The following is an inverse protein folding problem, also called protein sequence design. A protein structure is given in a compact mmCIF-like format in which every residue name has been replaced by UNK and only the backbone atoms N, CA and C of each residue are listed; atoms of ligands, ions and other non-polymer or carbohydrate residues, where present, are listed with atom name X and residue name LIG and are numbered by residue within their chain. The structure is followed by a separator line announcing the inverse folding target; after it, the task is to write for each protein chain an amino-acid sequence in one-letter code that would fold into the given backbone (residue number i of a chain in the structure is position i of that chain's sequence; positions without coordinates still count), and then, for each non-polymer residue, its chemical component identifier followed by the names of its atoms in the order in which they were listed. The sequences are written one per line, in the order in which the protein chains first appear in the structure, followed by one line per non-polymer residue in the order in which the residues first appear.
data_IF_916624598925
#
_entry.id   IF_916624598925
#
_cell.length_a   1.000
_cell.length_b   1.000
_cell.length_c   1.000
_cell.angle_alpha   90.00
_cell.angle_beta   90.00
_cell.angle_gamma   90.00
#
_symmetry.space_group_name_H-M   'P 1'
#
loop_
_entity.id
_entity.type
_entity.pdbx_description
1 polymer ?
#
# COMPACT_ATOMS: atom_id res chain seq x y z
N UNK A 1 46.60 -75.35 32.46
CA UNK A 1 45.26 -75.20 32.09
C UNK A 1 44.69 -74.42 32.62
N UNK A 2 44.57 -73.03 32.06
CA UNK A 2 44.14 -71.62 32.41
C UNK A 2 42.74 -71.64 31.69
N UNK A 3 41.62 -71.04 32.45
CA UNK A 3 40.47 -71.31 31.56
C UNK A 3 40.26 -69.94 31.94
N UNK A 4 39.92 -68.95 30.40
CA UNK A 4 39.87 -67.48 29.93
C UNK A 4 38.08 -67.56 30.36
N UNK A 5 38.00 -66.73 31.60
CA UNK A 5 36.58 -66.16 31.25
C UNK A 5 36.20 -64.91 30.89
N UNK A 6 35.12 -64.92 29.38
CA UNK A 6 34.97 -63.67 28.59
C UNK A 6 34.07 -63.10 29.57
N UNK A 7 33.88 -61.90 29.49
CA UNK A 7 33.18 -60.79 30.42
C UNK A 7 32.10 -60.20 29.20
N UNK A 8 30.96 -60.84 28.90
CA UNK A 8 30.40 -59.32 28.11
C UNK A 8 30.14 -58.50 28.64
N UNK A 9 30.19 -57.56 28.36
CA UNK A 9 30.00 -55.77 28.09
C UNK A 9 28.81 -55.44 27.35
N UNK A 10 27.59 -55.28 28.41
CA UNK A 10 26.39 -54.98 27.82
C UNK A 10 26.40 -53.84 27.35
N UNK A 11 26.16 -53.16 25.95
CA UNK A 11 26.71 -51.38 25.91
C UNK A 11 24.21 -51.27 25.71
N UNK A 12 24.35 -50.49 27.18
CA UNK A 12 22.82 -49.68 26.97
C UNK A 12 23.14 -48.51 26.11
N UNK A 13 22.66 -48.48 24.88
CA UNK A 13 22.25 -47.34 24.00
C UNK A 13 20.96 -46.56 24.58
N UNK A 14 21.54 -45.68 25.25
CA UNK A 14 20.51 -44.56 25.41
C UNK A 14 20.01 -43.74 24.25
N UNK A 15 18.87 -44.18 23.21
CA UNK A 15 18.34 -43.10 22.46
C UNK A 15 17.82 -42.15 22.94
N UNK A 16 18.55 -41.14 22.86
CA UNK A 16 17.46 -39.73 23.59
C UNK A 16 17.26 -38.94 22.46
N UNK A 17 15.47 -38.76 22.49
CA UNK A 17 14.52 -38.08 21.89
C UNK A 17 14.99 -36.37 22.35
N UNK A 18 15.35 -35.96 20.89
CA UNK A 18 15.62 -34.58 21.04
C UNK A 18 14.22 -34.18 20.84
N UNK A 19 13.30 -33.97 21.71
CA UNK A 19 11.95 -33.09 21.21
C UNK A 19 12.68 -31.55 21.01
N UNK A 20 12.30 -31.62 19.96
CA UNK A 20 12.45 -30.04 19.28
C UNK A 20 11.47 -28.86 19.44
N UNK A 21 11.57 -28.46 20.75
CA UNK A 21 10.12 -27.67 20.71
C UNK A 21 10.53 -26.61 20.05
N UNK A 22 9.58 -26.81 18.95
CA UNK A 22 9.04 -25.34 17.71
C UNK A 22 8.72 -24.29 18.65
N UNK A 23 9.66 -23.18 18.34
CA UNK A 23 9.70 -22.21 18.78
C UNK A 23 8.59 -21.19 18.35
N UNK A 24 7.21 -20.62 18.84
CA UNK A 24 6.70 -20.46 18.62
C UNK A 24 6.76 -19.02 18.32
N UNK A 25 6.87 -18.84 16.76
CA UNK A 25 6.94 -16.94 16.52
C UNK A 25 6.12 -16.46 17.30
N UNK A 26 6.95 -15.29 17.96
CA UNK A 26 6.42 -14.30 18.51
C UNK A 26 5.20 -13.58 18.00
N UNK A 27 4.23 -13.14 18.24
CA UNK A 27 3.25 -12.21 16.99
C UNK A 27 2.84 -11.32 17.73
N UNK A 28 3.27 -9.96 16.74
CA UNK A 28 3.01 -8.79 17.32
C UNK A 28 1.77 -8.11 16.49
N UNK A 29 0.63 -8.18 17.40
CA UNK A 29 -0.57 -7.52 16.31
C UNK A 29 -0.47 -6.44 16.34
N UNK A 30 -1.10 -6.07 15.56
CA UNK A 30 -1.36 -4.47 14.87
C UNK A 30 -1.90 -3.57 15.55
N UNK A 31 -1.68 -2.55 16.30
CA UNK A 31 -2.43 -1.64 16.99
C UNK A 31 -4.17 -1.12 16.50
N UNK A 32 -4.61 -1.09 15.52
CA UNK A 32 -5.87 -1.79 15.22
C UNK A 32 -6.72 -2.96 15.60
N UNK A 33 -5.83 -4.25 15.27
CA UNK A 33 -6.62 -5.44 15.92
C UNK A 33 -6.55 -5.79 17.12
N UNK A 34 -5.07 -5.01 18.15
CA UNK A 34 -5.37 -4.74 19.64
C UNK A 34 -6.98 -3.80 19.78
N UNK A 35 -6.89 -2.82 19.43
CA UNK A 35 -8.34 -2.44 19.63
C UNK A 35 -9.58 -2.70 18.89
N UNK A 36 -9.41 -3.58 18.19
CA UNK A 36 -10.65 -4.40 17.83
C UNK A 36 -11.38 -4.62 16.30
N UNK A 37 -10.52 -3.96 15.71
CA UNK A 37 -10.65 -3.22 14.48
C UNK A 37 -10.62 -5.05 13.43
N UNK A 38 -11.56 -4.61 12.66
CA UNK A 38 -11.85 -6.22 12.16
C UNK A 38 -11.69 -5.95 10.81
N UNK A 39 -10.90 -6.72 9.87
CA UNK A 39 -10.61 -6.39 8.66
C UNK A 39 -11.55 -6.33 7.69
N UNK A 40 -11.60 -5.16 7.01
CA UNK A 40 -12.55 -5.08 5.58
C UNK A 40 -12.84 -6.84 4.91
N UNK A 41 -14.28 -7.04 4.95
CA UNK A 41 -14.61 -8.30 4.03
C UNK A 41 -15.91 -7.63 3.02
N UNK A 42 -15.98 -6.74 2.85
CA UNK A 42 -17.00 -6.47 2.01
C UNK A 42 -16.90 -4.78 1.74
N UNK A 43 -17.31 -4.22 0.87
CA UNK A 43 -17.73 -3.06 0.37
C UNK A 43 -18.98 -2.28 -0.05
N UNK A 44 -19.39 -1.32 0.91
CA UNK A 44 -20.84 -0.62 1.14
C UNK A 44 -20.66 0.02 -0.29
N UNK A 45 -21.89 -0.33 -1.07
CA UNK A 45 -22.10 -0.29 -2.24
C UNK A 45 -22.67 1.61 -2.15
N UNK A 46 -22.21 2.13 -3.03
CA UNK A 46 -22.75 3.74 -3.11
C UNK A 46 -21.86 4.84 -2.16
N UNK A 47 -21.03 3.85 -1.18
CA UNK A 47 -20.69 4.65 -0.17
C UNK A 47 -18.98 3.85 -0.26
N UNK A 48 -18.46 3.84 -1.07
CA UNK A 48 -16.89 3.52 -1.95
C UNK A 48 -16.32 4.65 -2.65
N UNK A 49 -15.10 5.19 -2.61
CA UNK A 49 -14.50 5.54 -3.88
C UNK A 49 -13.06 5.33 -4.11
N UNK A 50 -13.11 5.41 -5.45
CA UNK A 50 -11.41 4.75 -5.30
C UNK A 50 -10.32 6.13 -5.58
N UNK A 51 -9.16 6.20 -5.38
CA UNK A 51 -8.31 7.51 -4.91
C UNK A 51 -7.24 6.46 -5.86
N UNK A 52 -6.88 7.51 -7.01
CA UNK A 52 -5.35 6.86 -8.15
C UNK A 52 -4.30 8.32 -8.27
N UNK A 53 -3.73 7.77 -7.28
CA UNK A 53 -2.73 9.29 -6.94
C UNK A 53 -1.34 9.02 -7.81
N UNK A 54 -1.23 10.18 -8.46
CA UNK A 54 -0.24 10.59 -8.56
C UNK A 54 1.02 9.38 -9.43
N UNK A 55 -0.08 8.98 -10.77
CA UNK A 55 0.76 8.16 -11.62
C UNK A 55 0.82 9.40 -12.79
N UNK A 56 2.38 10.17 -12.61
CA UNK A 56 2.84 11.23 -13.42
C UNK A 56 3.87 10.57 -14.19
N UNK A 57 4.17 11.34 -15.13
CA UNK A 57 5.50 10.94 -15.81
C UNK A 57 6.71 11.50 -15.10
N UNK A 58 6.91 12.22 -13.87
CA UNK A 58 7.81 12.21 -13.03
C UNK A 58 8.22 10.75 -12.81
N UNK A 59 7.31 9.81 -12.32
CA UNK A 59 7.89 8.70 -11.39
C UNK A 59 7.94 8.06 -12.42
N UNK A 60 7.85 7.57 -14.33
CA UNK A 60 8.15 6.77 -15.14
C UNK A 60 9.52 7.43 -16.22
N UNK A 61 9.51 8.39 -16.43
CA UNK A 61 10.71 9.11 -17.38
C UNK A 61 11.57 10.68 -17.11
N UNK A 62 10.78 10.85 -15.51
CA UNK A 62 11.63 12.19 -14.83
C UNK A 62 12.37 11.71 -14.08
N UNK A 63 12.15 12.52 -13.00
CA UNK A 63 13.79 12.60 -12.13
C UNK A 63 13.81 11.68 -10.99
N UNK A 64 12.16 10.80 -10.70
CA UNK A 64 11.81 9.94 -9.80
C UNK A 64 11.22 8.80 -10.58
N UNK A 65 12.21 8.25 -11.27
CA UNK A 65 11.46 6.72 -12.05
C UNK A 65 11.40 5.88 -10.61
N UNK A 66 10.46 4.74 -10.51
CA UNK A 66 9.57 4.03 -10.10
C UNK A 66 9.66 2.73 -10.54
N UNK A 67 10.82 1.35 -10.31
CA UNK A 67 10.91 0.32 -11.14
C UNK A 67 9.60 -0.36 -11.63
N UNK A 68 9.38 -0.87 -9.96
CA UNK A 68 7.14 -1.57 -10.26
C UNK A 68 6.27 -0.33 -10.76
N UNK A 69 6.78 0.79 -11.00
CA UNK A 69 5.59 1.63 -11.22
C UNK A 69 4.60 1.33 -12.43
N UNK A 70 5.12 0.68 -13.85
CA UNK A 70 4.35 0.20 -14.81
C UNK A 70 3.49 -1.30 -14.29
N UNK A 71 3.49 -2.04 -13.18
CA UNK A 71 3.25 -2.94 -12.66
C UNK A 71 1.89 -2.18 -11.67
N UNK A 72 2.54 -1.28 -10.93
CA UNK A 72 1.38 -1.06 -10.02
C UNK A 72 0.18 0.02 -10.89
N UNK A 73 0.76 0.62 -11.86
CA UNK A 73 -0.29 1.04 -13.26
C UNK A 73 -1.43 0.15 -13.44
N UNK A 74 -0.68 -0.89 -13.84
CA UNK A 74 -1.52 -1.89 -14.33
C UNK A 74 -2.69 -2.55 -13.69
N UNK A 75 -2.34 -2.84 -12.61
CA UNK A 75 -3.41 -3.12 -10.97
C UNK A 75 -4.10 -1.82 -10.94
N UNK A 76 -3.91 -0.87 -10.83
CA UNK A 76 -4.72 0.14 -10.44
C UNK A 76 -5.67 0.43 -11.71
N UNK A 77 -5.36 0.36 -12.64
CA UNK A 77 -6.46 -0.03 -13.81
C UNK A 77 -7.43 -0.80 -13.80
N UNK A 78 -7.20 -1.94 -13.30
CA UNK A 78 -7.92 -3.40 -12.67
C UNK A 78 -8.66 -2.52 -11.42
N UNK A 79 -8.02 -1.89 -10.81
CA UNK A 79 -9.27 -1.21 -9.60
C UNK A 79 -10.02 -0.09 -10.36
N UNK A 80 -9.95 0.69 -11.36
CA UNK A 80 -11.19 1.29 -12.26
C UNK A 80 -12.03 0.91 -12.67
N UNK A 81 -11.76 -0.52 -13.33
CA UNK A 81 -12.95 -1.43 -13.85
C UNK A 81 -13.35 -2.13 -13.02
N UNK A 82 -12.85 -2.38 -12.00
CA UNK A 82 -13.99 -2.88 -11.08
C UNK A 82 -14.78 -1.97 -10.35
N UNK A 83 -14.42 -0.39 -10.04
CA UNK A 83 -14.93 0.26 -9.64
C UNK A 83 -16.14 1.45 -10.51
N UNK A 84 -15.99 0.86 -11.84
CA UNK A 84 -16.83 1.00 -12.90
C UNK A 84 -18.11 0.25 -13.33
N UNK A 85 -18.07 -1.15 -12.70
CA UNK A 85 -18.85 -2.37 -12.78
C UNK A 85 -19.63 -2.09 -11.22
N UNK A 86 -19.11 -1.80 -10.14
CA UNK A 86 -19.98 -1.29 -9.30
C UNK A 86 -20.66 0.37 -9.01
N UNK A 87 -19.93 1.03 -9.38
CA UNK A 87 -20.59 2.86 -10.33
C UNK A 87 -20.09 3.69 -8.53
N UNK A 88 -18.59 2.96 -8.23
CA UNK A 88 -17.79 3.56 -7.67
C UNK A 88 -17.68 5.39 -7.92
N UNK A 89 -16.93 5.88 -7.66
CA UNK A 89 -16.39 7.26 -8.42
C UNK A 89 -15.23 6.98 -7.84
N UNK A 90 -14.53 7.36 -9.22
CA UNK A 90 -12.92 7.33 -9.34
C UNK A 90 -12.41 8.64 -9.56
N UNK A 91 -11.73 9.25 -8.57
CA UNK A 91 -10.38 10.41 -8.18
C UNK A 91 -9.31 10.45 -8.42
N UNK A 92 -9.04 11.13 -9.40
CA UNK A 92 -7.31 11.20 -10.09
C UNK A 92 -6.93 12.73 -9.32
N UNK A 93 -5.88 11.82 -8.86
CA UNK A 93 -4.89 13.00 -8.41
C UNK A 93 -3.55 12.94 -8.81
N UNK A 94 -3.14 14.46 -8.78
CA UNK A 94 -1.76 14.87 -9.46
C UNK A 94 -1.49 15.58 -8.39
N UNK A 95 0.20 15.30 -7.93
CA UNK A 95 0.68 16.58 -7.47
C UNK A 95 1.56 17.61 -8.59
N UNK A 96 1.13 18.97 -8.20
CA UNK A 96 1.95 19.79 -8.88
C UNK A 96 3.06 20.71 -7.90
N UNK A 97 4.01 21.46 -8.54
CA UNK A 97 5.33 22.68 -8.09
C UNK A 97 5.02 23.45 -8.76
N UNK A 98 5.52 24.43 -8.34
CA UNK A 98 5.58 25.94 -8.94
C UNK A 98 5.89 25.96 -10.95
N UNK A 99 5.73 26.78 -11.45
CA UNK A 99 6.78 26.46 -12.52
C UNK A 99 8.36 26.87 -12.57
N UNK A 100 9.00 25.65 -13.17
CA UNK A 100 10.65 25.76 -12.90
C UNK A 100 10.78 25.10 -11.79
N UNK A 101 10.10 24.49 -10.78
CA UNK A 101 10.53 23.51 -9.94
C UNK A 101 11.62 22.57 -10.78
N UNK A 102 12.35 21.75 -9.84
CA UNK A 102 13.03 20.30 -10.23
C UNK A 102 12.13 19.32 -10.51
N UNK A 103 11.35 19.27 -9.73
CA UNK A 103 10.30 18.42 -10.49
C UNK A 103 8.75 18.50 -9.98
N UNK A 104 7.70 17.93 -10.48
CA UNK A 104 6.67 18.17 -10.67
C UNK A 104 5.73 19.68 -11.40
N UNK A 105 7.10 20.36 -11.93
CA UNK A 105 6.80 21.73 -12.48
C UNK A 105 5.84 21.96 -13.07
N UNK A 106 4.46 22.69 -12.79
CA UNK A 106 3.12 23.15 -13.51
C UNK A 106 3.15 23.24 -15.14
N UNK A 107 4.63 23.69 -15.18
CA UNK A 107 4.57 24.15 -16.77
C UNK A 107 5.83 22.60 -17.37
N UNK A 108 6.05 22.24 -16.51
CA UNK A 108 6.69 20.77 -17.25
C UNK A 108 5.93 19.54 -17.77
N UNK A 109 6.76 18.73 -18.45
CA UNK A 109 5.86 17.82 -19.34
C UNK A 109 5.98 16.48 -18.40
N UNK A 110 6.50 16.39 -17.34
CA UNK A 110 6.81 15.37 -16.39
C UNK A 110 5.83 15.28 -15.17
N UNK A 111 5.36 16.25 -14.99
CA UNK A 111 3.84 16.42 -14.22
C UNK A 111 2.40 15.93 -14.68
N UNK A 112 2.75 15.68 -16.50
CA UNK A 112 1.17 15.17 -16.82
C UNK A 112 1.21 13.60 -16.38
N UNK A 113 0.09 13.36 -16.61
CA UNK A 113 -0.53 11.99 -15.96
C UNK A 113 0.24 10.96 -17.21
N UNK A 114 0.73 9.75 -16.76
CA UNK A 114 1.16 8.67 -17.67
C UNK A 114 0.14 8.39 -18.70
N UNK A 115 0.71 7.81 -20.10
CA UNK A 115 0.01 7.71 -21.11
C UNK A 115 -1.80 6.91 -20.85
N UNK A 116 -0.94 6.04 -20.36
CA UNK A 116 -1.85 4.90 -19.68
C UNK A 116 -2.81 5.34 -18.51
N UNK A 117 -2.85 6.28 -17.51
CA UNK A 117 -3.45 6.25 -16.71
C UNK A 117 -4.05 8.18 -16.98
N UNK A 118 -4.74 8.30 -18.13
CA UNK A 118 -5.44 9.58 -18.44
C UNK A 118 -6.90 9.47 -17.57
N UNK A 119 -6.87 10.45 -17.12
CA UNK A 119 -8.02 10.60 -16.43
C UNK A 119 -9.42 10.27 -17.62
N UNK A 120 -10.53 10.17 -17.36
CA UNK A 120 -11.73 9.94 -18.04
C UNK A 120 -12.30 11.49 -17.93
N UNK A 121 -13.46 11.32 -18.92
CA UNK A 121 -14.48 12.92 -18.67
C UNK A 121 -15.22 12.92 -18.11
N UNK A 122 -15.24 11.94 -17.17
CA UNK A 122 -16.41 11.83 -15.85
C UNK A 122 -15.43 11.75 -14.61
N UNK A 123 -14.26 11.65 -14.53
CA UNK A 123 -13.13 11.13 -13.34
C UNK A 123 -12.95 12.67 -12.50
N UNK A 124 -13.34 13.45 -11.98
CA UNK A 124 -13.04 14.30 -11.03
C UNK A 124 -11.19 14.37 -11.12
N UNK A 125 -10.77 15.21 -11.32
CA UNK A 125 -9.43 15.85 -11.51
C UNK A 125 -8.78 16.43 -10.27
N UNK A 126 -7.77 16.46 -9.25
CA UNK A 126 -7.48 16.76 -8.01
C UNK A 126 -6.03 17.45 -8.32
N UNK A 127 -5.87 18.71 -7.84
CA UNK A 127 -4.17 18.87 -7.79
C UNK A 127 -3.89 19.38 -7.01
N UNK A 128 -2.46 18.68 -5.96
CA UNK A 128 -2.51 19.08 -4.70
C UNK A 128 -0.94 19.54 -4.56
N UNK A 129 -0.72 19.96 -4.05
CA UNK A 129 0.27 20.86 -3.16
C UNK A 129 1.13 20.20 -2.47
N UNK A 130 0.71 19.43 -1.51
CA UNK A 130 1.32 19.08 -0.43
C UNK A 130 0.99 17.22 -0.36
N UNK A 131 1.55 16.37 0.10
CA UNK A 131 2.26 14.68 0.31
C UNK A 131 0.61 14.50 -0.06
N UNK A 132 0.25 14.67 1.18
CA UNK A 132 -1.83 14.31 1.27
C UNK A 132 -2.08 14.80 0.77
N UNK A 133 -3.09 14.43 0.08
CA UNK A 133 -4.53 15.11 -1.18
C UNK A 133 -5.52 15.69 -0.54
N UNK A 134 -5.72 15.15 1.06
CA UNK A 134 -6.53 15.98 1.52
C UNK A 134 -6.21 17.44 2.45
N UNK A 135 -4.46 17.68 2.10
CA UNK A 135 -3.97 18.55 3.07
C UNK A 135 -3.61 19.86 1.93
N UNK A 136 -4.10 19.31 0.83
CA UNK A 136 -4.32 21.10 -0.22
C UNK A 136 -5.55 20.79 -1.31
N UNK A 137 -6.22 20.51 -1.23
CA UNK A 137 -7.49 19.92 -1.90
C UNK A 137 -9.16 19.74 -1.11
N UNK A 138 -10.16 19.94 -1.78
CA UNK A 138 -11.33 19.79 -1.70
C UNK A 138 -11.85 18.50 -1.22
N UNK A 139 -10.81 17.57 -1.23
CA UNK A 139 -11.63 16.23 -1.61
C UNK A 139 -12.89 15.80 -0.02
N UNK A 140 -12.14 15.60 1.15
CA UNK A 140 -12.88 15.33 2.15
C UNK A 140 -14.14 16.11 1.73
N UNK A 141 -14.63 17.10 1.47
CA UNK A 141 -15.64 17.94 1.08
C UNK A 141 -16.52 17.16 0.32
N UNK A 142 -15.88 16.75 -1.29
CA UNK A 142 -16.37 16.25 -2.03
C UNK A 142 -16.82 14.41 -1.89
N UNK A 143 -16.11 13.74 -0.86
CA UNK A 143 -16.55 12.24 -0.25
C UNK A 143 -17.96 12.76 0.54
N UNK A 144 -17.63 13.74 1.53
CA UNK A 144 -18.94 13.72 2.23
C UNK A 144 -19.95 14.04 1.37
N UNK A 145 -20.22 15.26 0.52
CA UNK A 145 -21.03 15.34 0.15
C UNK A 145 -21.80 14.31 -1.29
N UNK A 146 -21.11 13.18 -1.10
CA UNK A 146 -21.34 12.27 -1.86
C UNK A 146 -21.59 10.93 -1.36
N UNK A 147 -21.59 11.31 0.08
CA UNK A 147 -21.87 9.93 1.33
C UNK A 147 -21.01 9.21 1.07
N UNK A 148 -19.54 9.30 0.37
CA UNK A 148 -18.80 8.09 0.70
C UNK A 148 -18.12 8.10 2.16
N UNK A 149 -18.28 6.73 2.61
CA UNK A 149 -17.40 6.22 4.12
C UNK A 149 -16.28 5.40 3.57
N UNK A 150 -15.89 5.15 3.19
CA UNK A 150 -14.61 3.77 2.11
C UNK A 150 -13.91 4.54 0.77
N UNK A 151 -12.69 4.54 1.35
CA UNK A 151 -11.98 5.18 0.27
C UNK A 151 -10.61 3.91 -0.20
N UNK A 152 -10.79 3.52 -1.33
CA UNK A 152 -9.89 2.15 -1.66
C UNK A 152 -8.75 3.50 -2.54
N UNK A 153 -7.39 2.70 -1.64
CA UNK A 153 -6.55 4.07 -2.34
C UNK A 153 -5.09 3.14 -3.07
N UNK A 154 -5.03 3.81 -4.00
CA UNK A 154 -3.80 3.30 -5.12
C UNK A 154 -2.93 4.19 -5.73
N UNK A 155 -1.45 4.32 -6.27
CA UNK A 155 -0.59 5.42 -6.59
C UNK A 155 0.75 5.04 -5.95
N UNK A 156 1.15 6.51 -6.37
CA UNK A 156 2.58 6.60 -6.13
C UNK A 156 2.98 8.38 -5.47
N UNK A 157 4.29 8.02 -3.97
CA UNK A 157 4.55 6.79 -3.99
C UNK A 157 4.04 6.12 -2.72
N UNK A 158 4.23 4.69 -2.48
CA UNK A 158 3.67 3.99 -1.10
C UNK A 158 3.98 4.71 0.24
N UNK A 159 5.29 5.45 0.46
CA UNK A 159 5.65 5.74 1.47
C UNK A 159 5.60 7.12 1.65
N UNK A 160 5.01 7.78 0.90
CA UNK A 160 4.53 9.37 0.78
C UNK A 160 3.55 9.90 0.53
N UNK A 161 2.72 9.71 -0.60
CA UNK A 161 1.33 10.43 -1.34
C UNK A 161 0.26 9.22 -0.88
N UNK A 162 0.31 7.87 -0.80
CA UNK A 162 -0.06 7.26 -0.56
C UNK A 162 -0.75 7.05 0.86
N UNK A 163 0.74 6.64 1.74
CA UNK A 163 0.78 6.76 3.38
C UNK A 163 0.19 8.13 3.98
N UNK A 164 0.26 9.44 3.40
CA UNK A 164 -0.04 10.56 3.23
C UNK A 164 -1.26 10.60 3.47
N UNK A 165 -2.44 9.76 2.50
CA UNK A 165 -3.07 10.10 2.16
C UNK A 165 -4.42 9.14 2.99
N UNK A 166 -3.91 8.24 3.38
CA UNK A 166 -4.50 7.33 4.13
C UNK A 166 -3.94 7.30 5.71
N UNK A 167 -2.89 8.03 6.36
CA UNK A 167 -2.83 9.15 7.54
C UNK A 167 -4.11 10.05 7.70
N UNK A 168 -4.43 10.76 6.68
CA UNK A 168 -5.14 12.06 6.66
C UNK A 168 -6.80 11.36 6.90
N UNK A 169 -7.18 10.29 5.96
CA UNK A 169 -8.65 9.57 5.72
C UNK A 169 -9.16 9.11 7.24
N UNK A 170 -7.86 8.27 7.61
CA UNK A 170 -8.39 7.83 8.95
C UNK A 170 -9.40 8.29 10.06
N UNK A 171 -8.94 9.90 10.62
CA UNK A 171 -8.93 10.73 11.63
C UNK A 171 -9.85 11.42 11.10
N UNK A 172 -10.26 11.69 9.70
CA UNK A 172 -11.69 12.28 8.55
C UNK A 172 -12.69 11.78 8.86
N UNK A 173 -12.61 10.09 9.72
CA UNK A 173 -13.15 9.04 9.59
C UNK A 173 -13.71 8.05 8.45
N UNK A 174 -13.08 7.87 7.44
CA UNK A 174 -13.02 7.00 6.13
C UNK A 174 -12.38 5.68 6.35
N UNK A 175 -12.95 4.65 6.70
CA UNK A 175 -12.94 3.21 6.58
C UNK A 175 -11.38 3.31 5.45
N UNK A 176 -10.24 2.98 5.30
CA UNK A 176 -9.09 3.32 4.24
C UNK A 176 -8.29 1.72 4.17
N UNK A 177 -8.68 1.06 2.79
CA UNK A 177 -8.11 0.14 2.09
C UNK A 177 -6.80 0.60 0.93
N UNK A 178 -5.85 0.53 1.45
CA UNK A 178 -4.53 0.53 0.54
C UNK A 178 -4.51 -1.03 0.07
N UNK A 179 -4.15 -0.34 -1.72
CA UNK A 179 -4.12 -1.25 -2.84
C UNK A 179 -2.53 -1.71 -2.70
N UNK A 180 -1.98 -2.56 -2.26
CA UNK A 180 -0.48 -3.26 -2.15
C UNK A 180 0.21 -2.68 -3.36
N UNK A 181 -0.21 -3.56 -4.13
CA UNK A 181 0.26 -4.17 -5.50
C UNK A 181 -0.03 -3.01 -6.46
N UNK A 182 -1.22 -2.07 -6.01
CA UNK A 182 -1.48 -1.24 -7.25
C UNK A 182 -0.69 0.59 -6.66
N UNK A 183 -0.32 0.12 -5.31
CA UNK A 183 1.06 1.01 -5.16
C UNK A 183 2.62 0.81 -5.36
N UNK A 184 3.44 1.64 -5.31
CA UNK A 184 4.82 1.28 -5.29
C UNK A 184 5.57 2.39 -5.44
N UNK A 185 7.19 2.06 -5.02
CA UNK A 185 8.40 3.50 -4.30
C UNK A 185 9.20 2.74 -5.18
N UNK A 186 10.05 4.01 -4.82
CA UNK A 186 11.68 4.25 -5.51
C UNK A 186 12.65 3.66 -4.19
N UNK A 187 14.06 3.64 -3.93
CA UNK A 187 14.76 3.38 -3.37
C UNK A 187 15.46 4.50 -2.75
N UNK A 188 15.59 5.44 -1.55
CA UNK A 188 15.82 6.34 -1.09
C UNK A 188 17.32 6.31 -0.56
N UNK A 189 18.67 6.83 -0.57
CA UNK A 189 19.61 7.35 -0.12
C UNK A 189 19.52 8.42 1.02
N UNK A 190 19.80 8.08 2.61
CA UNK A 190 20.07 9.52 3.12
C UNK A 190 21.25 10.38 3.39
N UNK A 191 20.82 11.63 3.77
CA UNK A 191 22.10 12.71 3.61
C UNK A 191 23.21 12.08 4.22
N UNK A 192 23.27 10.92 5.34
CA UNK A 192 24.60 10.23 6.02
C UNK A 192 25.01 9.01 5.17
N UNK A 193 24.21 9.30 3.61
CA UNK A 193 24.77 8.06 2.79
C UNK A 193 24.02 6.41 2.96
N UNK A 194 23.47 6.11 3.93
CA UNK A 194 22.50 5.36 4.06
C UNK A 194 21.09 5.41 3.26
N UNK A 195 21.50 4.18 2.47
CA UNK A 195 20.01 3.99 1.80
C UNK A 195 19.19 2.68 2.28
N UNK A 196 17.98 3.20 1.85
CA UNK A 196 16.88 1.97 2.23
C UNK A 196 16.22 1.51 0.68
N UNK A 197 16.41 0.15 0.01
CA UNK A 197 15.57 -0.17 -0.63
C UNK A 197 14.24 -0.04 -1.25
N UNK A 198 13.59 0.09 -2.24
CA UNK A 198 12.24 -0.12 -2.80
C UNK A 198 11.87 -0.65 -1.92
N UNK A 199 11.88 -2.04 -2.07
CA UNK A 199 11.05 -3.09 -1.12
C UNK A 199 11.14 -2.79 0.32
N UNK A 200 12.27 -3.12 0.72
CA UNK A 200 11.75 -2.41 2.59
C UNK A 200 11.31 -1.41 2.78
N UNK A 201 11.51 -0.40 1.79
CA UNK A 201 10.19 1.29 2.06
C UNK A 201 9.14 0.75 1.63
N UNK A 202 8.43 -0.50 0.86
CA UNK A 202 7.66 -0.32 0.57
C UNK A 202 6.70 -1.10 1.32
N UNK A 203 7.03 -2.07 1.95
CA UNK A 203 7.06 -3.38 3.11
C UNK A 203 7.02 -2.24 4.48
N UNK A 204 7.88 -1.25 4.68
CA UNK A 204 7.43 -0.75 6.10
C UNK A 204 6.55 0.71 6.21
N UNK A 205 6.08 0.78 4.91
CA UNK A 205 4.87 1.94 4.79
C UNK A 205 3.74 1.11 4.66
N UNK A 206 3.27 -0.14 3.96
CA UNK A 206 2.55 -0.84 3.94
C UNK A 206 2.57 -1.11 5.62
N UNK A 207 3.13 -1.55 6.46
CA UNK A 207 3.22 -1.91 7.78
C UNK A 207 2.64 -0.82 8.93
N UNK A 208 3.04 0.03 8.50
CA UNK A 208 2.53 1.40 9.03
C UNK A 208 0.89 1.82 8.79
N UNK A 209 0.70 1.62 7.35
CA UNK A 209 -0.56 1.99 7.54
C UNK A 209 -1.37 0.77 8.07
N UNK A 210 -1.11 -0.52 7.77
CA UNK A 210 -1.89 -1.40 8.56
C UNK A 210 -2.18 -1.14 10.15
N UNK A 211 -1.00 -1.23 10.46
CA UNK A 211 -1.10 -1.20 11.98
C UNK A 211 -1.59 -0.21 12.77
N UNK A 212 -2.36 1.23 11.93
CA UNK A 212 -2.53 2.30 12.62
C UNK A 212 -3.98 2.80 11.54
N UNK A 213 -3.73 2.96 10.64
CA UNK A 213 -4.57 3.72 9.85
C UNK A 213 -5.79 3.40 8.14
N UNK A 214 -5.37 2.00 8.21
CA UNK A 214 -6.62 1.28 7.24
C UNK A 214 -5.89 -0.72 7.16
N UNK A 215 -6.94 -1.19 6.05
CA UNK A 215 -6.57 -2.43 5.29
C UNK A 215 -5.69 -2.60 4.32
N UNK A 216 -4.82 -3.03 4.24
CA UNK A 216 -3.40 -3.37 3.20
C UNK A 216 -4.11 -5.16 2.57
N UNK A 217 -4.33 -4.86 0.92
CA UNK A 217 -4.98 -5.90 0.74
C UNK A 217 -4.24 -5.88 -0.69
N UNK A 218 -4.00 -6.88 -1.46
CA UNK A 218 -3.63 -6.82 -2.90
C UNK A 218 -4.49 -6.52 -3.98
N UNK A 219 -5.09 -6.11 -5.36
CA UNK A 219 -5.86 -5.52 -6.31
C UNK A 219 -6.37 -6.90 -6.44
N UNK A 220 -5.90 -8.20 -6.96
CA UNK A 220 -6.98 -9.31 -6.71
C UNK A 220 -7.63 -9.96 -5.51
N UNK A 221 -7.64 -9.04 -4.45
CA UNK A 221 -7.91 -9.60 -2.82
C UNK A 221 -9.13 -8.49 -2.94
N UNK A 222 -9.18 -6.85 -3.20
CA UNK A 222 -9.94 -6.07 -3.09
C UNK A 222 -10.89 -6.29 -4.17
N UNK A 223 -10.93 -6.58 -5.62
CA UNK A 223 -11.89 -7.03 -6.85
C UNK A 223 -13.05 -8.02 -6.65
N UNK A 224 -12.07 -9.09 -5.32
CA UNK A 224 -13.31 -10.25 -5.09
C UNK A 224 -14.33 -10.24 -4.12
N UNK A 225 -13.96 -8.54 -3.28
CA UNK A 225 -14.85 -8.06 -2.10
C UNK A 225 -16.32 -7.98 -2.51
N UNK A 226 -17.16 -8.41 -1.57
CA UNK A 226 -18.79 -8.24 -2.27
C UNK A 226 -19.22 -6.76 -1.99
N UNK A 227 -19.68 -6.64 -2.87
CA UNK A 227 -20.31 -4.63 -2.88
C UNK A 227 -21.45 -4.95 -2.61
N UNK A 228 -22.50 -4.79 -1.75
CA UNK A 228 -23.41 -4.64 -1.25
C UNK A 228 -24.13 -2.89 -0.47
#
# INVERSE_FOLDING_TARGET
MQRFTRRFLSACVVSGVLASAGASAETHPTIRAMSGAVPVSQLPAGKTALLVIDFQNEYFTGKMPIPDGPAALANARKLIEFADEHKMPVYHVRHIAPAGSPVFAIDGETVKFHPDMQPRAKDPVLQKTTVSVFGSTDLDKRLKAAGIENVIVSGLMTHACVAGAARDAAPLSYNVLVAADASATRAITRVNGESTDKDALHQAALAEIEDTFGDVMNTAEIIKLPVR
#
